data_IF_927080511835
#
_entry.id   IF_927080511835
#
_cell.length_a   1.000
_cell.length_b   1.000
_cell.length_c   1.000
_cell.angle_alpha   90.00
_cell.angle_beta   90.00
_cell.angle_gamma   90.00
#
_symmetry.space_group_name_H-M   'P 1'
#
loop_
_entity.id
_entity.type
_entity.pdbx_description
1 polymer ?
#
# COMPACT_ATOMS: atom_id res chain seq x y z
N UNK A 1 5.63 59.99 1.86
CA UNK A 1 5.03 59.43 0.59
C UNK A 1 6.22 58.29 -0.32
N UNK A 2 6.14 57.41 0.19
CA UNK A 2 5.66 56.04 -0.64
C UNK A 2 6.68 55.29 -1.49
N UNK A 3 7.77 55.02 -0.93
CA UNK A 3 8.52 53.89 -1.44
C UNK A 3 7.79 52.85 -1.95
N UNK A 4 7.53 52.13 -3.01
CA UNK A 4 6.84 51.36 -3.36
C UNK A 4 7.90 49.95 -3.39
N UNK A 5 6.92 49.11 -2.64
CA UNK A 5 7.52 47.63 -2.70
C UNK A 5 7.23 47.26 -3.70
N UNK A 6 7.75 46.80 -4.80
CA UNK A 6 7.90 46.69 -6.29
C UNK A 6 8.21 44.84 -6.42
N UNK A 7 7.14 43.99 -5.65
CA UNK A 7 7.36 42.50 -6.16
C UNK A 7 7.66 42.31 -7.79
N UNK A 8 8.71 42.19 -7.90
CA UNK A 8 10.08 42.08 -9.49
C UNK A 8 8.95 40.18 -9.72
N UNK A 9 7.87 40.55 -10.06
CA UNK A 9 6.81 39.29 -11.01
C UNK A 9 7.63 39.18 -11.89
N UNK A 10 8.48 38.36 -12.10
CA UNK A 10 9.54 37.58 -13.36
C UNK A 10 8.04 37.53 -14.75
N UNK A 11 8.83 37.93 -15.65
CA UNK A 11 8.13 38.26 -16.88
C UNK A 11 7.96 36.69 -17.36
N UNK A 12 7.30 35.40 -17.15
CA UNK A 12 7.43 33.79 -17.45
C UNK A 12 5.62 34.08 -17.70
N UNK A 13 5.80 33.73 -19.45
CA UNK A 13 3.88 33.10 -19.23
C UNK A 13 3.51 32.17 -18.68
N UNK A 14 2.36 32.35 -18.92
CA UNK A 14 1.41 31.31 -18.27
C UNK A 14 1.86 29.82 -18.23
N UNK A 15 2.36 29.83 -19.55
CA UNK A 15 2.38 28.40 -19.64
C UNK A 15 3.79 27.89 -18.76
N UNK A 16 4.92 28.68 -19.00
CA UNK A 16 6.12 28.89 -18.39
C UNK A 16 5.62 28.47 -16.41
N UNK A 17 4.77 29.40 -16.48
CA UNK A 17 4.38 29.63 -14.86
C UNK A 17 3.51 27.87 -14.40
N UNK A 18 2.72 27.30 -15.15
CA UNK A 18 1.92 26.19 -15.29
C UNK A 18 3.10 25.09 -14.65
N UNK A 19 4.01 24.95 -16.35
CA UNK A 19 5.00 24.11 -16.09
C UNK A 19 6.25 24.46 -14.54
N UNK A 20 6.29 25.32 -14.25
CA UNK A 20 6.78 25.57 -12.94
C UNK A 20 6.01 24.72 -11.52
N UNK A 21 4.83 25.38 -11.26
CA UNK A 21 4.01 24.92 -10.47
C UNK A 21 3.67 23.23 -10.40
N UNK A 22 3.48 22.68 -11.32
CA UNK A 22 3.73 21.32 -11.70
C UNK A 22 4.89 20.32 -11.86
N UNK A 23 6.18 21.19 -11.77
CA UNK A 23 7.52 20.71 -11.36
C UNK A 23 7.03 20.79 -9.96
N UNK A 24 7.36 21.69 -9.14
CA UNK A 24 6.75 21.83 -7.98
C UNK A 24 6.24 20.66 -7.36
N UNK A 25 5.00 20.77 -7.89
CA UNK A 25 4.20 19.93 -7.24
C UNK A 25 4.40 18.01 -7.66
N UNK A 26 5.01 17.74 -8.44
CA UNK A 26 5.69 16.45 -8.81
C UNK A 26 6.74 15.95 -7.61
N UNK A 27 7.58 16.94 -7.75
CA UNK A 27 8.63 16.93 -6.98
C UNK A 27 8.32 16.82 -5.51
N UNK A 28 7.09 17.60 -5.05
CA UNK A 28 6.76 17.28 -3.72
C UNK A 28 5.88 15.70 -3.59
N UNK A 29 5.33 15.57 -4.94
CA UNK A 29 4.63 13.88 -4.80
C UNK A 29 5.49 13.19 -4.34
N UNK A 30 6.94 13.39 -5.06
CA UNK A 30 7.42 12.16 -4.86
C UNK A 30 8.40 11.73 -4.34
N UNK A 31 8.51 13.19 -3.17
CA UNK A 31 9.20 12.78 -1.78
C UNK A 31 8.16 12.52 -0.83
N UNK A 32 6.66 13.06 -1.20
CA UNK A 32 5.71 12.47 0.00
C UNK A 32 6.26 10.65 -0.45
N UNK A 33 6.09 10.41 -1.58
CA UNK A 33 5.91 8.71 -2.17
C UNK A 33 6.81 7.72 -1.61
N UNK A 34 8.17 8.70 -1.51
CA UNK A 34 9.88 8.05 -1.12
C UNK A 34 9.33 8.03 0.10
N UNK A 35 9.02 8.92 0.97
CA UNK A 35 8.65 8.65 2.54
C UNK A 35 8.29 7.81 3.07
N UNK A 36 6.84 7.73 2.27
CA UNK A 36 5.84 6.90 2.95
C UNK A 36 5.56 5.58 2.30
N UNK A 37 6.37 5.27 1.15
CA UNK A 37 5.85 3.98 0.48
C UNK A 37 7.81 3.32 0.59
N UNK A 38 8.59 4.00 0.23
CA UNK A 38 9.79 3.41 -0.07
C UNK A 38 10.95 3.57 1.52
N UNK A 39 11.29 4.69 2.09
CA UNK A 39 11.73 4.16 2.98
C UNK A 39 10.81 3.97 4.53
N UNK A 40 9.44 4.09 4.14
CA UNK A 40 8.49 3.04 5.61
C UNK A 40 8.69 1.88 5.27
N UNK A 41 9.28 1.27 6.56
CA UNK A 41 9.30 -0.03 6.14
C UNK A 41 7.79 -0.91 6.04
N UNK A 42 7.78 -1.60 5.11
CA UNK A 42 6.43 -2.71 5.29
C UNK A 42 7.28 -3.93 5.67
N UNK A 43 5.91 -4.43 6.01
CA UNK A 43 5.57 -6.12 7.12
C UNK A 43 5.47 -5.83 8.95
N UNK A 44 5.11 -4.97 9.03
CA UNK A 44 4.83 -4.68 10.36
C UNK A 44 3.04 -5.38 10.81
N UNK A 45 3.05 -6.06 11.70
CA UNK A 45 1.35 -6.57 11.91
C UNK A 45 1.17 -6.33 12.41
N UNK A 46 -0.36 -6.09 12.07
CA UNK A 46 -1.04 -5.64 13.51
C UNK A 46 -2.00 -6.21 14.30
N UNK A 47 -1.86 -6.71 15.71
CA UNK A 47 -1.93 -7.95 16.42
C UNK A 47 -3.54 -7.92 16.49
N UNK A 48 -4.48 -7.29 16.19
CA UNK A 48 -6.00 -7.42 15.89
C UNK A 48 -6.42 -8.23 14.49
N UNK A 49 -6.11 -7.71 13.58
CA UNK A 49 -6.61 -7.78 12.12
C UNK A 49 -5.64 -8.48 11.31
N UNK A 50 -4.42 -8.72 12.33
CA UNK A 50 -3.08 -9.41 11.36
C UNK A 50 -2.94 -9.09 9.87
N UNK A 51 -3.03 -7.96 9.52
CA UNK A 51 -2.57 -7.58 8.26
C UNK A 51 -1.54 -6.68 8.38
N UNK A 52 -0.71 -6.80 6.85
CA UNK A 52 0.32 -5.82 7.27
C UNK A 52 0.40 -4.54 6.79
N UNK A 53 1.21 -3.99 7.06
CA UNK A 53 0.95 -2.69 7.02
C UNK A 53 2.45 -2.36 6.99
N UNK A 54 3.08 -0.46 6.66
CA UNK A 54 3.73 0.08 7.18
C UNK A 54 3.98 0.51 8.39
N UNK A 55 5.52 0.83 8.73
CA UNK A 55 6.00 0.77 10.22
C UNK A 55 5.28 2.05 10.73
N UNK A 56 4.58 3.35 10.08
CA UNK A 56 4.36 4.55 10.39
C UNK A 56 2.61 4.58 10.79
N UNK A 57 1.92 3.02 10.28
CA UNK A 57 0.89 3.10 9.95
C UNK A 57 0.36 1.82 11.25
N UNK A 58 0.97 1.83 11.94
CA UNK A 58 0.94 1.04 13.13
C UNK A 58 1.40 1.88 14.50
N UNK A 59 0.13 1.75 15.54
CA UNK A 59 0.40 2.47 17.23
C UNK A 59 0.70 1.72 18.22
N UNK A 60 1.19 1.56 19.13
CA UNK A 60 1.74 0.94 19.82
C UNK A 60 0.41 1.17 21.03
N UNK A 61 -0.71 0.06 21.12
CA UNK A 61 -1.98 -0.40 22.04
C UNK A 61 -1.52 0.70 23.68
N UNK A 62 -0.33 0.31 24.65
CA UNK A 62 0.31 0.66 25.18
C UNK A 62 -0.22 2.60 25.93
N UNK A 63 -0.52 3.29 24.28
CA UNK A 63 -0.47 4.36 24.77
C UNK A 63 -2.18 4.63 25.33
N UNK A 64 -3.00 3.80 25.33
CA UNK A 64 -4.18 4.13 25.64
C UNK A 64 -5.17 2.84 26.07
N UNK A 65 -4.87 3.22 27.47
CA UNK A 65 -5.74 2.04 28.77
C UNK A 65 -7.33 2.03 28.27
N UNK A 66 -8.41 2.57 27.62
CA UNK A 66 -9.24 2.18 27.47
C UNK A 66 -9.38 1.07 26.16
N UNK A 67 -8.29 1.26 25.32
CA UNK A 67 -8.15 0.43 24.32
C UNK A 67 -7.50 -1.32 25.03
N UNK A 68 -6.55 -1.29 25.55
CA UNK A 68 -6.29 -2.56 26.45
C UNK A 68 -7.35 -2.77 27.28
N UNK A 69 -8.06 -2.54 27.79
CA UNK A 69 -9.70 -3.12 28.57
C UNK A 69 -10.48 -4.02 27.38
N UNK A 70 -11.15 -3.00 26.39
CA UNK A 70 -11.68 -4.06 25.26
C UNK A 70 -10.82 -4.87 25.12
N UNK A 71 -9.37 -4.94 24.63
CA UNK A 71 -8.70 -5.89 23.89
C UNK A 71 -8.28 -7.11 25.23
N UNK A 72 -7.78 -6.76 26.28
CA UNK A 72 -7.85 -8.16 27.36
C UNK A 72 -8.81 -8.56 27.55
N UNK A 73 -10.38 -8.13 27.48
CA UNK A 73 -11.29 -8.90 27.34
C UNK A 73 -11.51 -10.18 26.48
N UNK A 74 -11.11 -9.44 25.26
CA UNK A 74 -10.83 -10.50 24.07
C UNK A 74 -9.65 -11.16 23.69
N UNK A 75 -8.54 -10.77 24.06
CA UNK A 75 -7.36 -11.64 23.99
C UNK A 75 -6.82 -12.05 25.40
N UNK A 76 -6.94 -12.54 26.40
CA UNK A 76 -7.00 -12.93 27.22
C UNK A 76 -5.38 -13.77 27.48
N UNK A 77 -5.16 -14.37 27.12
CA UNK A 77 -3.46 -14.62 27.14
C UNK A 77 -2.50 -14.18 26.57
N UNK A 78 -2.91 -13.26 25.92
CA UNK A 78 -2.01 -12.35 24.93
C UNK A 78 -1.59 -10.92 26.05
N UNK A 79 -0.52 -10.67 26.06
CA UNK A 79 0.02 -9.25 26.70
C UNK A 79 -0.25 -8.53 25.34
N UNK A 80 -1.46 -7.73 25.99
CA UNK A 80 -1.98 -6.36 24.99
C UNK A 80 -1.10 -4.97 25.23
N UNK A 81 -0.06 -5.14 25.67
CA UNK A 81 0.47 -4.07 26.20
C UNK A 81 1.90 -3.94 24.84
N UNK A 82 1.85 -4.89 24.59
CA UNK A 82 2.62 -4.88 23.43
C UNK A 82 2.12 -5.05 21.65
N UNK A 83 0.88 -4.74 21.82
CA UNK A 83 0.06 -5.12 20.80
C UNK A 83 0.21 -3.83 20.07
N UNK A 84 0.83 -3.82 18.78
CA UNK A 84 0.62 -2.61 17.27
C UNK A 84 -0.61 -2.90 16.66
N UNK A 85 -1.52 -1.79 16.68
CA UNK A 85 -2.79 -1.63 16.13
C UNK A 85 -2.49 -0.44 14.70
N UNK A 86 -3.09 -1.49 13.49
CA UNK A 86 -3.67 -0.56 12.48
C UNK A 86 -4.28 0.73 13.02
N UNK A 87 -4.69 2.01 12.09
CA UNK A 87 -5.70 3.09 11.58
C UNK A 87 -6.65 2.75 12.13
N UNK A 88 -7.06 1.43 11.51
CA UNK A 88 -8.66 0.87 11.66
C UNK A 88 -9.01 0.49 12.65
N UNK A 89 -7.91 -0.70 13.29
CA UNK A 89 -8.10 -1.24 14.36
C UNK A 89 -8.11 -0.37 15.75
N UNK A 90 -7.50 0.65 15.94
CA UNK A 90 -7.41 1.87 16.75
C UNK A 90 -8.82 2.57 16.82
N UNK A 91 -9.59 2.35 15.67
CA UNK A 91 -11.51 2.97 15.66
C UNK A 91 -12.03 2.64 16.68
N UNK A 92 -12.41 1.54 16.24
CA UNK A 92 -13.58 0.59 17.10
C UNK A 92 -13.33 0.50 18.56
N UNK A 93 -12.37 0.40 19.16
CA UNK A 93 -11.98 0.51 20.94
C UNK A 93 -12.80 1.61 21.34
N UNK A 94 -12.68 2.90 20.94
CA UNK A 94 -13.58 4.02 21.23
C UNK A 94 -14.96 4.29 21.20
N UNK A 95 -15.46 3.06 20.90
CA UNK A 95 -17.30 3.16 21.09
C UNK A 95 -17.03 1.61 22.11
N UNK A 96 -15.83 0.88 22.40
CA UNK A 96 -16.06 0.08 23.19
C UNK A 96 -16.60 -1.71 22.26
N UNK A 97 -16.10 -1.58 20.93
CA UNK A 97 -16.02 -2.18 20.61
C UNK A 97 -14.79 -2.94 19.41
N UNK A 98 -14.92 -4.24 19.17
CA UNK A 98 -13.72 -4.73 18.27
C UNK A 98 -13.86 -4.75 17.41
N UNK A 99 -12.51 -4.74 16.34
CA UNK A 99 -12.86 -3.97 15.00
C UNK A 99 -13.48 -5.51 13.91
N UNK A 100 -14.27 -5.58 13.25
CA UNK A 100 -15.15 -6.06 12.27
C UNK A 100 -14.20 -7.54 12.29
N UNK A 101 -12.97 -6.68 11.00
CA UNK A 101 -11.94 -7.89 10.94
C UNK A 101 -11.02 -8.33 11.65
N UNK A 102 -11.40 -8.39 12.79
CA UNK A 102 -10.16 -8.81 14.20
C UNK A 102 -10.31 -10.23 14.07
N UNK A 103 -8.90 -10.82 13.93
CA UNK A 103 -9.07 -12.40 14.96
C UNK A 103 -9.91 -12.96 15.16
N UNK A 104 -10.57 -12.11 16.33
CA UNK A 104 -11.23 -13.11 17.11
C UNK A 104 -12.85 -13.20 16.35
N UNK A 105 -13.30 -12.57 15.40
CA UNK A 105 -14.15 -12.80 14.66
C UNK A 105 -14.17 -13.62 13.67
N UNK A 106 -12.85 -14.65 13.93
CA UNK A 106 -12.96 -15.68 12.52
C UNK A 106 -11.94 -15.38 11.60
N UNK A 107 -11.48 -13.80 11.36
CA UNK A 107 -10.11 -13.49 10.20
C UNK A 107 -9.17 -13.73 10.31
N UNK A 108 -8.93 -15.23 10.61
CA UNK A 108 -7.54 -15.39 10.88
C UNK A 108 -7.10 -16.19 9.56
N UNK A 109 -5.97 -16.26 9.03
CA UNK A 109 -5.34 -16.70 7.84
C UNK A 109 -5.24 -18.24 8.06
N UNK A 110 -5.72 -19.27 7.59
CA UNK A 110 -5.95 -20.61 7.36
C UNK A 110 -3.71 -20.95 8.00
N UNK A 111 -3.33 -21.93 8.18
CA UNK A 111 -2.39 -22.53 8.58
C UNK A 111 -1.80 -22.72 7.22
N UNK A 112 -0.46 -22.66 7.24
CA UNK A 112 -0.12 -23.19 6.39
C UNK A 112 -0.17 -24.55 5.53
N UNK A 113 -1.18 -24.82 4.31
CA UNK A 113 -1.58 -26.40 3.95
C UNK A 113 0.18 -26.83 4.01
N UNK A 114 0.16 -28.18 4.00
CA UNK A 114 0.99 -28.54 3.49
C UNK A 114 1.03 -28.79 1.81
N UNK A 115 1.62 -28.21 1.25
CA UNK A 115 2.11 -27.96 -0.31
C UNK A 115 2.94 -28.88 -0.99
N UNK A 116 2.52 -29.56 -1.70
CA UNK A 116 3.70 -31.02 -2.54
C UNK A 116 4.98 -29.33 -2.77
N UNK A 117 6.03 -30.38 -3.31
CA UNK A 117 7.17 -29.59 -3.88
C UNK A 117 6.81 -29.46 -5.37
N UNK A 118 6.69 -28.04 -6.18
CA UNK A 118 6.56 -28.15 -7.44
C UNK A 118 7.92 -28.68 -7.70
N UNK A 119 7.52 -29.34 -9.27
CA UNK A 119 8.92 -29.11 -10.02
C UNK A 119 8.97 -28.10 -10.39
N UNK A 120 9.78 -27.62 -11.58
CA UNK A 120 10.06 -26.31 -12.15
C UNK A 120 8.86 -26.15 -13.19
N UNK A 121 8.29 -27.14 -13.96
CA UNK A 121 6.84 -27.01 -14.82
C UNK A 121 5.90 -26.70 -13.90
N UNK A 122 5.76 -27.26 -12.55
CA UNK A 122 4.58 -27.08 -12.41
C UNK A 122 4.41 -25.57 -11.72
N UNK A 123 5.78 -24.98 -11.13
CA UNK A 123 6.16 -23.72 -10.99
C UNK A 123 5.67 -22.59 -11.72
N UNK A 124 6.02 -22.90 -13.14
CA UNK A 124 6.02 -22.00 -14.03
C UNK A 124 4.55 -21.79 -14.39
N UNK A 125 4.12 -23.18 -14.35
CA UNK A 125 2.22 -22.92 -14.54
C UNK A 125 1.64 -22.38 -13.80
N UNK A 126 1.85 -22.24 -12.32
CA UNK A 126 1.33 -21.48 -11.48
C UNK A 126 1.68 -20.48 -11.06
N UNK A 127 2.70 -19.78 -11.75
CA UNK A 127 3.58 -18.36 -11.51
C UNK A 127 2.53 -17.12 -11.98
N UNK A 128 2.55 -15.77 -11.13
CA UNK A 128 1.73 -14.96 -11.82
C UNK A 128 1.85 -14.65 -13.41
N UNK A 129 1.04 -14.53 -13.77
CA UNK A 129 0.94 -14.07 -15.52
C UNK A 129 0.68 -12.63 -15.37
N UNK A 130 1.33 -12.01 -16.55
CA UNK A 130 0.79 -10.82 -17.13
C UNK A 130 0.13 -10.63 -18.03
N UNK A 131 -1.06 -10.76 -18.42
CA UNK A 131 -1.45 -10.67 -19.71
C UNK A 131 -1.78 -9.20 -20.55
N UNK A 132 -0.87 -9.57 -21.49
CA UNK A 132 -0.81 -8.51 -22.46
C UNK A 132 -2.09 -8.96 -23.27
N UNK A 133 -3.11 -8.24 -23.03
CA UNK A 133 -4.60 -8.00 -23.52
C UNK A 133 -4.38 -6.75 -24.11
N UNK A 134 -4.71 -7.12 -25.58
CA UNK A 134 -5.80 -6.01 -26.26
C UNK A 134 -7.00 -5.91 -26.86
N UNK A 135 -7.89 -4.98 -26.76
CA UNK A 135 -8.79 -4.48 -27.02
C UNK A 135 -8.95 -4.59 -28.57
N UNK A 136 -9.69 -5.59 -28.96
CA UNK A 136 -9.96 -5.20 -30.77
C UNK A 136 -11.05 -4.97 -31.20
N UNK A 137 -11.22 -4.13 -32.10
CA UNK A 137 -12.52 -4.01 -32.55
C UNK A 137 -12.95 -5.24 -33.64
N UNK A 138 -13.65 -6.27 -33.39
CA UNK A 138 -14.90 -7.05 -34.27
C UNK A 138 -14.97 -6.46 -35.61
N UNK A 139 -15.30 -7.39 -36.45
CA UNK A 139 -16.02 -6.73 -38.13
C UNK A 139 -17.55 -6.63 -38.00
N UNK A 140 -17.70 -7.19 -36.91
CA UNK A 140 -19.45 -6.98 -36.13
C UNK A 140 -19.03 -5.53 -35.21
N UNK A 141 -20.45 -5.10 -34.99
CA UNK A 141 -20.71 -4.45 -33.77
C UNK A 141 -20.11 -5.49 -32.31
N UNK A 142 -18.57 -4.51 -31.71
CA UNK A 142 -18.34 -5.21 -30.85
C UNK A 142 -16.72 -4.85 -30.78
N UNK A 143 -16.28 -5.71 -29.40
CA UNK A 143 -14.94 -5.50 -29.24
C UNK A 143 -14.63 -6.72 -28.83
N UNK A 144 -13.69 -7.48 -29.10
CA UNK A 144 -13.14 -8.45 -28.11
C UNK A 144 -11.66 -8.31 -27.55
N UNK A 145 -11.33 -9.13 -26.49
CA UNK A 145 -10.28 -9.24 -25.77
C UNK A 145 -9.48 -10.12 -26.26
N UNK A 146 -8.25 -9.59 -27.01
CA UNK A 146 -7.64 -11.06 -27.51
C UNK A 146 -6.24 -10.65 -27.27
N UNK A 147 -5.40 -11.51 -26.70
CA UNK A 147 -4.05 -10.64 -25.99
C UNK A 147 -3.50 -12.16 -26.11
N UNK A 148 -2.11 -12.44 -25.84
CA UNK A 148 -1.39 -13.90 -25.22
C UNK A 148 -1.19 -13.29 -23.79
N UNK A 149 -1.44 -14.67 -23.31
CA UNK A 149 -0.59 -14.54 -21.46
C UNK A 149 0.61 -15.00 -21.73
N UNK A 150 1.79 -14.44 -21.19
CA UNK A 150 2.95 -14.80 -21.22
C UNK A 150 3.37 -14.94 -19.72
N UNK A 151 3.96 -16.22 -19.30
CA UNK A 151 4.87 -16.52 -18.46
C UNK A 151 6.02 -15.63 -18.25
N UNK A 152 5.90 -14.25 -17.51
CA UNK A 152 6.94 -13.11 -17.02
C UNK A 152 7.15 -13.56 -15.53
N UNK A 153 8.75 -14.89 -15.33
CA UNK A 153 8.98 -14.82 -13.80
C UNK A 153 8.99 -13.34 -13.66
N UNK A 154 8.34 -13.56 -12.43
CA UNK A 154 7.95 -12.42 -11.66
C UNK A 154 8.78 -13.07 -10.19
N UNK A 155 10.23 -12.13 -9.71
CA UNK A 155 10.54 -12.08 -8.40
C UNK A 155 9.81 -11.01 -7.78
N UNK A 156 9.19 -10.74 -7.07
CA UNK A 156 8.76 -9.99 -6.00
C UNK A 156 9.34 -8.66 -5.73
N UNK A 157 10.98 -9.54 -5.44
CA UNK A 157 12.08 -8.30 -4.96
C UNK A 157 12.37 -7.64 -6.10
N UNK A 158 12.68 -8.15 -7.51
CA UNK A 158 12.99 -7.49 -8.76
C UNK A 158 12.17 -6.56 -9.34
N UNK A 159 10.63 -7.18 -9.06
CA UNK A 159 9.93 -6.04 -9.58
C UNK A 159 9.84 -4.78 -8.39
N UNK A 160 9.70 -4.72 -7.43
CA UNK A 160 9.88 -3.50 -6.47
C UNK A 160 10.97 -2.91 -6.57
N UNK A 161 12.24 -3.55 -6.80
CA UNK A 161 13.35 -2.55 -7.13
C UNK A 161 13.14 -2.19 -8.59
N UNK A 162 12.90 -2.91 -9.45
CA UNK A 162 13.20 -2.08 -11.06
C UNK A 162 11.89 -0.59 -10.83
N UNK A 163 11.32 -0.99 -10.05
CA UNK A 163 10.25 0.44 -9.93
C UNK A 163 10.60 1.23 -9.72
N UNK A 164 11.39 1.51 -8.75
CA UNK A 164 12.63 2.34 -8.18
C UNK A 164 13.56 3.07 -9.41
N UNK A 165 13.72 1.97 -9.94
CA UNK A 165 15.01 2.74 -10.82
C UNK A 165 14.60 3.53 -11.95
N UNK A 166 13.51 3.00 -12.83
CA UNK A 166 12.41 3.50 -13.90
C UNK A 166 12.34 4.80 -14.07
N UNK A 167 12.49 5.77 -13.33
CA UNK A 167 12.71 7.41 -13.14
C UNK A 167 13.87 8.28 -14.28
N UNK A 168 14.34 7.11 -15.12
CA UNK A 168 15.39 8.02 -15.89
C UNK A 168 15.20 7.35 -17.37
N UNK A 169 14.63 7.89 -18.18
CA UNK A 169 13.80 8.13 -19.26
C UNK A 169 13.02 9.22 -19.47
#
# INVERSE_FOLDING_TARGET
>A
MSSGLGLHLPNCSVECLRKRIWEEIDELCTKHFVKHFTENEFGHVCNVCVRLRFLKDVTPASKNEKFLSVFRAQFPVKDVQAFNLCGSCKRSPYNSKIPPLSRNNGFIHPGRPDLPSLDPISERLISPRLPFIQIRRLRAEGYAVVGQSINVPVDVNTMVQHSFHEKAF
#
